data_IF_194920659492
#
_entry.id   IF_194920659492
#
_cell.length_a   1.000
_cell.length_b   1.000
_cell.length_c   1.000
_cell.angle_alpha   90.00
_cell.angle_beta   90.00
_cell.angle_gamma   90.00
#
_symmetry.space_group_name_H-M   'P 1'
#
loop_
_entity.id
_entity.type
_entity.pdbx_description
1 polymer ?
#
# COMPACT_ATOMS: atom_id res chain seq x y z
N UNK A 1 -20.46 5.69 -4.99
CA UNK A 1 -20.50 6.18 -6.54
C UNK A 1 -18.95 6.57 -6.22
N UNK A 2 -18.11 5.66 -6.94
CA UNK A 2 -16.40 6.48 -6.52
C UNK A 2 -16.37 6.92 -8.20
N UNK A 3 -16.36 8.05 -8.18
CA UNK A 3 -15.95 8.87 -9.69
C UNK A 3 -14.51 9.02 -10.14
N UNK A 4 -13.89 8.24 -11.27
CA UNK A 4 -12.28 8.56 -11.52
C UNK A 4 -12.31 9.32 -12.34
N UNK A 5 -12.78 10.81 -11.75
CA UNK A 5 -12.52 11.99 -12.83
C UNK A 5 -11.41 13.07 -11.94
N UNK A 6 -10.62 13.72 -12.99
CA UNK A 6 -10.19 14.87 -11.90
C UNK A 6 -10.60 15.99 -11.58
N UNK A 7 -10.85 16.23 -10.27
CA UNK A 7 -11.66 17.51 -9.78
C UNK A 7 -10.64 18.68 -9.98
N UNK A 8 -11.34 19.65 -10.44
CA UNK A 8 -10.71 20.87 -9.88
C UNK A 8 -11.76 21.77 -9.06
N UNK A 9 -10.90 22.57 -8.33
CA UNK A 9 -12.15 23.67 -7.76
C UNK A 9 -11.19 24.62 -7.87
N UNK A 10 -11.63 25.71 -7.99
CA UNK A 10 -11.07 27.12 -8.04
C UNK A 10 -12.30 28.12 -7.11
N UNK A 11 -11.60 28.68 -6.32
CA UNK A 11 -12.62 29.42 -5.95
C UNK A 11 -13.00 28.68 -4.55
N UNK A 12 -11.45 28.12 -3.61
CA UNK A 12 -12.00 26.96 -2.52
C UNK A 12 -13.06 27.29 -1.35
N UNK A 13 -13.54 28.75 -0.95
CA UNK A 13 -14.68 28.85 -0.08
C UNK A 13 -16.31 29.16 -1.22
N UNK A 14 -16.29 29.19 -2.35
CA UNK A 14 -17.61 28.86 -3.15
C UNK A 14 -18.17 28.08 -3.88
N UNK A 15 -17.04 26.39 -3.16
CA UNK A 15 -17.53 25.24 -4.44
C UNK A 15 -18.60 24.50 -3.52
N UNK A 16 -19.71 24.45 -4.35
CA UNK A 16 -21.00 24.18 -3.36
C UNK A 16 -20.91 22.13 -3.08
N UNK A 17 -19.65 21.75 -4.08
CA UNK A 17 -19.63 19.52 -3.96
C UNK A 17 -19.01 19.44 -2.52
N UNK A 18 -18.69 20.42 -2.16
CA UNK A 18 -17.90 20.21 -0.56
C UNK A 18 -17.86 20.97 0.51
N UNK A 19 -19.39 21.26 0.68
CA UNK A 19 -19.96 22.37 1.68
C UNK A 19 -19.05 22.63 3.04
N UNK A 20 -18.42 21.37 3.44
CA UNK A 20 -17.90 21.75 4.54
C UNK A 20 -16.48 21.98 4.62
N UNK A 21 -15.51 21.59 3.26
CA UNK A 21 -14.06 21.43 2.78
C UNK A 21 -14.11 23.26 2.81
N UNK A 22 -14.79 23.25 1.45
CA UNK A 22 -14.44 25.09 0.67
C UNK A 22 -14.36 26.29 2.03
N UNK A 23 -15.17 26.39 3.03
CA UNK A 23 -15.06 27.50 4.24
C UNK A 23 -13.83 27.56 4.71
N UNK A 24 -13.10 25.81 4.93
CA UNK A 24 -12.23 25.74 6.02
C UNK A 24 -10.82 26.02 5.38
N UNK A 25 -10.73 25.58 3.68
CA UNK A 25 -9.43 25.38 3.30
C UNK A 25 -9.44 27.14 2.63
N UNK A 26 -10.83 27.62 2.41
CA UNK A 26 -10.96 29.20 2.27
C UNK A 26 -9.79 30.21 3.68
N UNK A 27 -10.25 29.54 4.50
CA UNK A 27 -10.13 29.98 6.25
C UNK A 27 -7.93 30.13 5.82
N UNK A 28 -7.80 28.91 5.41
CA UNK A 28 -6.26 28.83 5.13
C UNK A 28 -5.45 29.16 4.38
N UNK A 29 -6.21 29.91 3.35
CA UNK A 29 -5.72 30.73 2.39
C UNK A 29 -5.64 29.44 1.20
N UNK A 30 -6.37 28.57 1.34
CA UNK A 30 -6.09 27.78 -0.24
C UNK A 30 -7.58 28.42 -1.56
N UNK A 31 -6.52 28.83 -2.27
CA UNK A 31 -7.28 29.65 -3.31
C UNK A 31 -7.74 28.63 -4.43
N UNK A 32 -7.41 27.74 -5.11
CA UNK A 32 -7.32 26.83 -5.87
C UNK A 32 -6.62 25.57 -5.59
N UNK A 33 -7.55 23.93 -6.22
CA UNK A 33 -7.06 22.76 -5.72
C UNK A 33 -7.55 21.73 -7.09
N UNK A 34 -6.65 21.24 -7.17
CA UNK A 34 -6.65 19.89 -8.44
C UNK A 34 -5.96 18.99 -8.11
N UNK A 35 -6.85 17.60 -7.74
CA UNK A 35 -7.29 16.37 -7.45
C UNK A 35 -7.00 15.76 -8.92
N UNK A 36 -5.77 14.73 -9.59
CA UNK A 36 -5.50 14.10 -10.13
C UNK A 36 -5.70 12.55 -9.86
N UNK A 37 -6.49 11.69 -10.68
CA UNK A 37 -6.78 10.34 -10.03
C UNK A 37 -5.08 9.42 -11.13
N UNK A 38 -4.50 8.83 -10.39
CA UNK A 38 -3.49 8.03 -10.89
C UNK A 38 -3.38 6.64 -11.17
N UNK A 39 -4.36 6.16 -11.94
CA UNK A 39 -4.87 4.67 -12.34
C UNK A 39 -3.76 4.07 -12.61
N UNK A 40 -3.13 3.36 -11.59
CA UNK A 40 -2.26 2.32 -11.91
C UNK A 40 -2.67 1.58 -11.00
N UNK A 41 -3.85 0.60 -10.11
CA UNK A 41 -3.76 -0.06 -9.48
C UNK A 41 -5.20 -0.64 -9.08
N UNK A 42 -5.94 -1.97 -9.77
CA UNK A 42 -7.21 -1.99 -9.23
C UNK A 42 -7.61 -1.80 -7.72
N UNK A 43 -6.54 -2.00 -6.92
CA UNK A 43 -6.92 -2.56 -5.36
C UNK A 43 -6.74 -0.98 -4.91
N UNK A 44 -5.56 -0.19 -4.91
CA UNK A 44 -5.58 1.20 -4.45
C UNK A 44 -5.76 2.35 -5.64
N UNK A 45 -6.82 3.44 -5.08
CA UNK A 45 -6.92 4.20 -5.63
C UNK A 45 -5.56 5.75 -4.92
N UNK A 46 -4.77 6.13 -6.03
CA UNK A 46 -3.69 7.03 -5.75
C UNK A 46 -4.21 8.46 -6.45
N UNK A 47 -3.94 9.33 -5.84
CA UNK A 47 -4.19 11.13 -6.51
C UNK A 47 -3.16 11.92 -6.58
N UNK A 48 -2.47 12.45 -7.25
CA UNK A 48 -1.72 14.01 -7.11
C UNK A 48 -2.64 15.01 -6.79
N UNK A 49 -2.72 15.50 -5.86
CA UNK A 49 -3.41 16.87 -5.43
C UNK A 49 -2.42 17.75 -5.16
N UNK A 50 -2.58 18.47 -6.28
CA UNK A 50 -2.19 20.54 -6.24
C UNK A 50 -2.76 21.40 -5.43
N UNK A 51 -2.31 22.04 -4.69
CA UNK A 51 -3.17 22.84 -3.59
C UNK A 51 -1.96 23.98 -4.24
N UNK A 52 -2.86 25.11 -4.36
CA UNK A 52 -2.40 27.03 -4.71
C UNK A 52 -2.58 27.59 -3.47
N UNK A 53 -1.83 28.55 -2.81
CA UNK A 53 -2.52 29.35 -2.15
C UNK A 53 -2.62 31.46 -2.73
N UNK A 54 -1.71 31.25 -4.45
CA UNK A 54 -1.72 32.03 -4.52
C UNK A 54 -2.99 32.26 -5.93
N UNK A 55 -3.48 33.51 -6.32
CA UNK A 55 -4.74 33.74 -6.53
C UNK A 55 -4.98 33.20 -8.26
N UNK A 56 -3.53 33.05 -8.50
CA UNK A 56 -3.09 32.15 -10.50
C UNK A 56 -4.43 30.81 -10.33
N UNK A 57 -4.67 31.00 -11.17
CA UNK A 57 -5.70 29.59 -11.69
C UNK A 57 -4.57 28.07 -12.05
N UNK A 58 -5.26 27.00 -11.73
CA UNK A 58 -4.61 25.31 -11.80
C UNK A 58 -4.88 25.49 -13.05
N UNK A 59 -5.73 26.20 -14.02
CA UNK A 59 -6.14 25.25 -15.57
C UNK A 59 -4.99 25.23 -16.15
N UNK A 60 -3.69 26.46 -15.87
CA UNK A 60 -2.29 26.35 -17.49
C UNK A 60 -1.92 25.01 -16.78
N UNK A 61 -1.81 25.22 -15.72
CA UNK A 61 -0.54 23.81 -15.21
C UNK A 61 -1.41 22.02 -15.22
N UNK A 62 -2.56 22.19 -15.52
CA UNK A 62 -3.12 21.03 -15.66
C UNK A 62 -2.60 19.71 -16.43
N UNK A 63 -2.55 20.10 -17.99
CA UNK A 63 -2.11 19.36 -18.65
C UNK A 63 -0.84 18.67 -18.23
N UNK A 64 -0.04 19.42 -18.05
CA UNK A 64 0.86 19.01 -17.35
C UNK A 64 1.43 17.89 -16.03
N UNK A 65 0.39 18.52 -14.97
CA UNK A 65 0.02 17.70 -14.35
C UNK A 65 -0.66 16.49 -14.52
N UNK A 66 -0.82 16.32 -15.41
CA UNK A 66 -2.20 15.07 -16.23
C UNK A 66 -0.69 13.95 -16.24
N UNK A 67 -0.13 14.64 -17.84
CA UNK A 67 1.06 13.68 -18.16
C UNK A 67 1.98 13.42 -16.84
N UNK A 68 2.11 14.05 -15.82
CA UNK A 68 3.06 13.59 -14.58
C UNK A 68 2.49 12.62 -13.83
N UNK A 69 1.14 13.14 -13.40
CA UNK A 69 0.01 12.14 -12.65
C UNK A 69 0.24 10.60 -13.51
N UNK A 70 0.61 10.57 -15.04
CA UNK A 70 0.10 9.49 -16.09
C UNK A 70 1.57 8.54 -15.66
N UNK A 71 2.86 9.01 -15.85
CA UNK A 71 4.26 8.57 -15.48
C UNK A 71 4.14 8.15 -14.20
N UNK A 72 3.78 9.07 -13.18
CA UNK A 72 4.19 8.62 -11.89
C UNK A 72 3.30 7.10 -11.61
N UNK A 73 2.12 7.23 -11.95
CA UNK A 73 1.40 6.45 -12.00
C UNK A 73 1.87 4.71 -12.59
N UNK A 74 2.45 4.82 -13.88
CA UNK A 74 2.88 3.87 -14.50
C UNK A 74 4.54 3.28 -13.16
N UNK A 75 5.19 4.29 -12.72
CA UNK A 75 6.25 3.79 -11.81
C UNK A 75 5.61 3.66 -10.74
N UNK A 76 4.64 3.81 -10.00
CA UNK A 76 4.29 3.52 -8.96
C UNK A 76 3.27 1.83 -8.73
N UNK A 77 3.23 1.45 -10.25
CA UNK A 77 2.63 0.07 -10.44
C UNK A 77 3.63 -0.43 -10.72
N UNK A 78 4.97 -0.35 -11.43
CA UNK A 78 6.38 -1.11 -11.96
C UNK A 78 6.89 -1.13 -10.57
N UNK A 79 7.15 -0.33 -9.40
CA UNK A 79 7.89 -0.46 -7.85
C UNK A 79 6.77 -1.07 -7.24
N UNK A 80 6.15 -1.11 -7.11
CA UNK A 80 4.64 -2.46 -6.44
C UNK A 80 4.84 -3.67 -6.86
N UNK A 81 5.07 -4.12 -8.13
CA UNK A 81 5.39 -5.41 -8.89
C UNK A 81 6.39 -5.95 -8.26
N UNK A 82 7.42 -4.91 -8.33
CA UNK A 82 8.91 -5.22 -8.06
C UNK A 82 8.86 -5.72 -6.43
N UNK A 83 8.51 -5.06 -5.55
CA UNK A 83 8.31 -4.96 -4.56
C UNK A 83 7.73 -6.06 -3.70
N UNK A 84 6.63 -6.59 -4.29
CA UNK A 84 5.48 -7.46 -4.11
C UNK A 84 6.29 -8.79 -4.58
N UNK A 85 7.00 -8.72 -5.38
CA UNK A 85 8.27 -9.80 -6.02
C UNK A 85 9.14 -9.94 -4.93
N UNK A 86 9.82 -9.16 -4.49
CA UNK A 86 10.91 -9.36 -3.89
C UNK A 86 10.35 -9.78 -2.06
N UNK A 87 9.05 -9.16 -2.33
CA UNK A 87 8.61 -9.88 -0.73
C UNK A 87 8.50 -11.44 -0.90
N UNK A 88 7.45 -11.87 -1.77
CA UNK A 88 7.21 -13.48 -2.19
C UNK A 88 8.07 -14.09 -2.01
N UNK A 89 9.62 -13.63 -2.91
CA UNK A 89 10.55 -14.63 -2.52
C UNK A 89 11.53 -14.41 -1.40
N UNK A 90 11.42 -13.23 -0.03
CA UNK A 90 11.75 -13.65 0.95
C UNK A 90 11.14 -14.71 1.54
N UNK A 91 9.76 -14.13 2.04
CA UNK A 91 8.64 -15.29 2.23
C UNK A 91 8.58 -17.00 1.77
N UNK A 92 8.97 -16.79 0.47
CA UNK A 92 8.93 -18.37 0.24
C UNK A 92 10.71 -18.89 0.80
N UNK A 93 11.73 -18.07 0.74
CA UNK A 93 12.97 -18.50 1.43
C UNK A 93 12.37 -18.57 3.04
N UNK A 94 11.56 -18.11 3.61
CA UNK A 94 12.04 -18.00 5.47
C UNK A 94 10.51 -19.27 5.41
N UNK A 95 9.59 -19.61 4.57
CA UNK A 95 9.05 -20.69 5.41
C UNK A 95 10.06 -21.71 4.54
N UNK A 96 10.73 -22.19 3.08
CA UNK A 96 11.26 -23.29 2.86
C UNK A 96 12.45 -23.28 4.26
N UNK A 97 13.31 -22.12 4.92
CA UNK A 97 13.94 -22.36 6.19
C UNK A 97 13.18 -23.26 7.22
N UNK A 98 12.03 -22.88 7.46
CA UNK A 98 11.38 -23.23 8.48
C UNK A 98 10.67 -24.65 8.66
N UNK A 99 10.14 -24.77 7.12
CA UNK A 99 10.17 -26.43 6.96
C UNK A 99 10.77 -27.23 6.60
N UNK A 100 12.08 -27.03 6.73
CA UNK A 100 13.61 -27.83 6.43
C UNK A 100 13.87 -27.85 8.01
N UNK A 101 13.63 -26.60 9.04
CA UNK A 101 14.42 -27.29 10.59
C UNK A 101 12.94 -28.45 11.16
N UNK A 102 11.73 -28.23 10.37
CA UNK A 102 10.80 -28.82 10.96
C UNK A 102 10.87 -30.56 10.26
N UNK A 103 11.58 -30.95 9.03
CA UNK A 103 11.93 -32.27 8.13
C UNK A 103 13.11 -32.84 9.54
N UNK A 104 14.06 -31.90 9.98
CA UNK A 104 15.35 -32.27 10.73
C UNK A 104 14.74 -32.61 11.81
N UNK A 105 13.82 -31.90 12.62
CA UNK A 105 13.36 -31.64 13.69
C UNK A 105 12.16 -32.99 14.08
N UNK A 106 11.37 -33.29 13.29
CA UNK A 106 10.06 -33.94 13.19
C UNK A 106 10.44 -35.05 12.71
N UNK A 107 11.54 -35.38 11.84
CA UNK A 107 11.31 -36.36 10.65
C UNK A 107 10.61 -36.43 9.56
N UNK A 108 9.68 -34.78 9.70
CA UNK A 108 8.14 -34.88 8.15
C UNK A 108 9.63 -34.57 6.73
N UNK A 109 7.93 -35.39 6.15
CA UNK A 109 8.42 -34.63 4.58
C UNK A 109 8.35 -33.63 4.45
N UNK A 110 8.53 -33.35 3.41
CA UNK A 110 8.65 -31.79 2.61
C UNK A 110 7.16 -31.07 2.77
N UNK A 111 6.15 -31.95 2.07
CA UNK A 111 5.08 -31.42 2.06
C UNK A 111 4.27 -31.35 3.75
N UNK A 112 4.79 -32.87 4.81
CA UNK A 112 3.78 -32.38 5.89
C UNK A 112 4.39 -31.50 6.60
N UNK A 113 5.89 -30.88 6.49
CA UNK A 113 6.57 -29.66 7.03
C UNK A 113 5.53 -28.65 6.62
N UNK A 114 5.38 -28.03 5.57
CA UNK A 114 4.88 -27.30 5.09
C UNK A 114 3.56 -27.21 5.85
N UNK A 115 2.21 -28.76 5.27
CA UNK A 115 1.30 -28.43 6.31
C UNK A 115 1.17 -28.33 7.59
N UNK A 116 2.33 -28.72 8.14
CA UNK A 116 2.55 -28.17 9.60
C UNK A 116 2.11 -26.88 9.96
N UNK A 117 3.26 -26.06 9.25
CA UNK A 117 3.26 -24.62 9.33
C UNK A 117 1.67 -23.97 9.24
N UNK A 118 1.23 -24.62 7.96
CA UNK A 118 -0.34 -23.97 7.86
C UNK A 118 -1.69 -23.97 8.53
N UNK A 119 -1.15 -25.61 9.13
CA UNK A 119 -2.23 -25.83 10.20
C UNK A 119 -2.17 -24.97 11.66
N UNK A 120 -0.57 -24.33 11.80
CA UNK A 120 -0.37 -23.40 13.12
C UNK A 120 -0.93 -22.20 12.42
N UNK A 121 -0.43 -21.88 10.95
CA UNK A 121 -0.87 -20.34 10.83
C UNK A 121 -2.47 -20.03 10.48
N UNK A 122 -3.03 -21.22 10.65
CA UNK A 122 -4.78 -21.75 10.36
C UNK A 122 -5.02 -21.38 11.98
N UNK A 123 -4.47 -22.25 12.73
CA UNK A 123 -4.96 -22.34 14.36
C UNK A 123 -4.87 -21.02 15.50
N UNK A 124 -3.14 -20.02 14.57
CA UNK A 124 -3.48 -19.06 15.25
C UNK A 124 -3.89 -17.76 14.97
N UNK A 125 -4.46 -17.72 13.42
CA UNK A 125 -5.12 -17.14 12.76
C UNK A 125 -4.23 -15.69 12.36
N UNK A 126 -2.69 -15.96 11.95
CA UNK A 126 -1.69 -15.46 11.81
C UNK A 126 -1.40 -15.76 10.19
N UNK A 127 -0.15 -14.59 9.70
CA UNK A 127 0.05 -14.72 8.11
C UNK A 127 1.37 -16.24 8.25
N UNK A 128 1.39 -17.07 7.44
CA UNK A 128 2.27 -18.35 7.58
C UNK A 128 3.52 -17.64 7.47
N UNK A 129 4.04 -17.10 6.38
CA UNK A 129 4.90 -16.00 6.88
C UNK A 129 5.93 -15.76 8.61
N UNK A 130 5.07 -15.50 9.24
CA UNK A 130 5.19 -14.83 10.42
C UNK A 130 5.07 -16.01 11.19
N UNK A 131 4.54 -17.29 11.03
CA UNK A 131 4.66 -18.21 11.73
C UNK A 131 5.93 -18.90 11.62
N UNK A 132 6.24 -18.69 10.39
CA UNK A 132 7.93 -19.70 9.29
C UNK A 132 9.04 -18.89 10.26
N UNK A 133 9.07 -16.91 10.51
CA UNK A 133 9.42 -16.48 10.64
C UNK A 133 10.07 -16.58 12.64
N UNK A 134 8.76 -17.13 13.22
CA UNK A 134 9.01 -17.14 14.72
C UNK A 134 9.82 -18.69 14.74
N UNK A 135 9.57 -19.65 13.94
CA UNK A 135 10.79 -20.95 13.63
C UNK A 135 11.60 -20.59 13.50
N UNK A 136 12.37 -20.15 12.54
CA UNK A 136 13.93 -19.61 11.78
C UNK A 136 14.11 -18.48 13.16
N UNK A 137 13.62 -17.83 13.66
CA UNK A 137 14.45 -16.53 14.47
C UNK A 137 13.57 -17.31 15.97
N UNK A 138 14.33 -18.11 16.51
CA UNK A 138 13.76 -18.65 17.92
C UNK A 138 14.20 -17.17 19.01
N UNK A 139 13.11 -16.84 19.34
CA UNK A 139 13.44 -15.35 20.27
C UNK A 139 13.75 -16.77 21.55
N UNK A 140 14.99 -16.46 22.32
CA UNK A 140 15.13 -17.28 23.13
C UNK A 140 14.06 -17.19 24.33
N UNK A 141 13.16 -17.98 24.41
CA UNK A 141 12.76 -18.09 25.99
C UNK A 141 13.52 -18.42 27.01
N UNK A 142 14.09 -17.91 27.55
CA UNK A 142 14.91 -17.93 29.13
C UNK A 142 14.03 -19.17 29.42
N UNK A 143 14.87 -20.44 29.94
CA UNK A 143 13.91 -21.11 30.87
C UNK A 143 13.64 -20.81 32.48
N UNK A 144 12.49 -20.66 32.57
CA UNK A 144 11.96 -20.69 33.42
C UNK A 144 12.05 -21.67 34.84
N UNK A 145 13.15 -21.26 35.94
CA UNK A 145 13.23 -22.10 36.77
C UNK A 145 12.60 -22.60 38.04
#
# INVERSE_FOLDING_TARGET
MRTSSTNRVDGAGGDFRWPSYGPVAAKLGITAQLAIVMDGRPDALATLDLISVSEDSLASVEPTACLFAAQVSVLLTATSAVHALDEAIVTRQIIGQASGILMQRDGLGPSEAFDALVKVSQAKNIKLRDVARDLVEPHRRTPDR
#
